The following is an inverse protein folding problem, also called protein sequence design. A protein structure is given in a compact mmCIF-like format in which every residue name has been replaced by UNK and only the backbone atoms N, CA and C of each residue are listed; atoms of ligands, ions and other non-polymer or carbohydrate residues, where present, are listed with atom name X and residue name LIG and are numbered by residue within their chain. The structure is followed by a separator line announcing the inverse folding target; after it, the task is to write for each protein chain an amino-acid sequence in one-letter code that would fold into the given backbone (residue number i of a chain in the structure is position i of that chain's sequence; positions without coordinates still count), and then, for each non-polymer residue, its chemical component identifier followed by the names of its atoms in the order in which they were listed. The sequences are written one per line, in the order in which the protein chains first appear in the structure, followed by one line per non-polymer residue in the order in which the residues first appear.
data_IF_278884747299
#
_entry.id   IF_278884747299
#
_cell.length_a   1.000
_cell.length_b   1.000
_cell.length_c   1.000
_cell.angle_alpha   90.00
_cell.angle_beta   90.00
_cell.angle_gamma   90.00
#
_symmetry.space_group_name_H-M   'P 1'
#
loop_
_entity.id
_entity.type
_entity.pdbx_description
1 polymer ?
#
# COMPACT_ATOMS: atom_id res chain seq x y z
N UNK A 1 -28.74 16.38 20.39
CA UNK A 1 -28.10 15.58 19.22
C UNK A 1 -26.91 16.19 18.77
N UNK A 2 -25.43 16.27 18.74
CA UNK A 2 -24.50 16.39 18.35
C UNK A 2 -24.24 16.62 16.84
N UNK A 3 -24.38 17.71 16.27
CA UNK A 3 -24.08 17.18 14.72
C UNK A 3 -22.61 17.30 14.48
N UNK A 4 -21.82 16.26 13.55
CA UNK A 4 -21.11 16.25 13.06
C UNK A 4 -20.47 16.45 11.90
N UNK A 5 -19.75 17.51 11.77
CA UNK A 5 -19.20 18.40 10.72
C UNK A 5 -18.21 17.54 9.64
N UNK A 6 -19.08 16.89 9.04
CA UNK A 6 -18.48 16.09 7.68
C UNK A 6 -17.15 16.82 7.21
N UNK A 7 -17.43 17.76 6.91
CA UNK A 7 -16.15 18.48 5.98
C UNK A 7 -14.87 18.53 6.60
N UNK A 8 -14.94 18.73 7.92
CA UNK A 8 -13.91 19.11 8.91
C UNK A 8 -13.44 18.22 9.54
N UNK A 9 -14.43 16.97 9.66
CA UNK A 9 -13.71 15.85 9.33
C UNK A 9 -12.59 15.04 9.08
N UNK A 10 -13.29 15.35 7.78
CA UNK A 10 -12.05 14.84 5.99
C UNK A 10 -10.53 15.88 6.20
N UNK A 11 -11.40 16.82 6.36
CA UNK A 11 -10.07 18.03 6.50
C UNK A 11 -8.81 17.79 7.10
N UNK A 12 -8.80 17.27 8.93
CA UNK A 12 -8.69 16.98 9.91
C UNK A 12 -7.91 15.56 9.45
N UNK A 13 -8.32 14.91 9.15
CA UNK A 13 -8.07 13.37 8.40
C UNK A 13 -6.93 13.78 7.13
N UNK A 14 -7.05 14.75 6.28
CA UNK A 14 -5.83 14.80 5.38
C UNK A 14 -4.84 15.36 5.80
N UNK A 15 -4.99 16.48 6.84
CA UNK A 15 -3.48 16.81 7.47
C UNK A 15 -3.03 15.89 8.31
N UNK A 16 -3.73 15.15 8.78
CA UNK A 16 -3.21 14.01 9.70
C UNK A 16 -2.09 12.72 8.45
N UNK A 17 -2.61 13.21 7.91
CA UNK A 17 -2.35 12.06 6.06
C UNK A 17 -0.93 12.90 5.83
N UNK A 18 -0.86 14.19 5.78
CA UNK A 18 0.18 14.46 5.17
C UNK A 18 1.29 15.19 6.09
N UNK A 19 0.78 15.51 7.28
CA UNK A 19 1.44 15.33 8.30
C UNK A 19 2.58 13.60 8.16
N UNK A 20 1.99 12.65 8.75
CA UNK A 20 2.81 11.80 8.79
C UNK A 20 3.66 10.94 7.64
N UNK A 21 3.34 11.46 6.29
CA UNK A 21 3.82 11.18 5.24
C UNK A 21 5.33 12.51 5.02
N UNK A 22 4.79 14.00 5.37
CA UNK A 22 5.84 14.64 5.48
C UNK A 22 7.10 14.41 6.68
N UNK A 23 6.63 13.88 7.57
CA UNK A 23 7.67 13.83 9.14
C UNK A 23 8.73 12.53 8.47
N UNK A 24 8.46 11.55 7.37
CA UNK A 24 9.39 10.55 7.03
C UNK A 24 10.23 10.89 5.89
N UNK A 25 10.00 11.98 5.03
CA UNK A 25 10.52 12.88 4.50
C UNK A 25 11.86 13.77 4.86
N UNK A 26 11.60 14.64 6.00
CA UNK A 26 12.12 15.70 6.79
C UNK A 26 13.14 14.87 7.64
N UNK A 27 12.59 13.75 7.98
CA UNK A 27 13.68 13.43 9.05
C UNK A 27 14.34 11.85 8.39
N UNK A 28 14.38 11.49 7.87
CA UNK A 28 15.11 10.47 7.47
C UNK A 28 16.05 10.74 6.29
N UNK A 29 17.48 10.47 6.52
CA UNK A 29 18.46 11.08 5.84
C UNK A 29 18.86 9.98 4.54
N UNK A 30 18.79 9.01 5.16
CA UNK A 30 19.36 7.32 4.09
C UNK A 30 18.46 7.38 3.22
N UNK A 31 18.81 7.52 1.98
CA UNK A 31 17.71 7.10 0.71
C UNK A 31 16.81 6.22 0.39
N UNK A 32 17.28 5.39 0.89
CA UNK A 32 16.58 3.90 1.34
C UNK A 32 15.93 3.62 2.02
N UNK A 33 16.09 3.77 3.28
CA UNK A 33 15.10 3.93 4.65
C UNK A 33 13.81 5.00 4.32
N UNK A 34 14.18 6.04 3.26
CA UNK A 34 13.50 7.06 2.84
C UNK A 34 12.34 6.61 1.96
N UNK A 35 12.57 5.91 1.35
CA UNK A 35 11.73 5.10 0.18
C UNK A 35 10.93 3.71 1.14
N UNK A 36 11.64 2.92 2.05
CA UNK A 36 10.97 1.55 2.46
C UNK A 36 9.88 2.61 3.74
N UNK A 37 9.96 3.84 3.96
CA UNK A 37 9.10 4.26 4.79
C UNK A 37 8.48 5.11 4.28
N UNK A 38 8.29 5.57 3.13
CA UNK A 38 7.52 6.27 1.96
C UNK A 38 6.13 5.31 1.78
N UNK A 39 7.03 4.21 1.05
CA UNK A 39 5.80 2.73 0.97
C UNK A 39 5.38 2.32 2.28
N UNK A 40 5.63 1.88 3.26
CA UNK A 40 4.95 1.68 4.35
C UNK A 40 3.85 2.30 4.71
N UNK A 41 4.11 3.73 4.77
CA UNK A 41 3.00 4.16 5.04
C UNK A 41 1.85 4.27 4.30
N UNK A 42 2.05 4.41 2.74
CA UNK A 42 0.90 4.51 2.13
C UNK A 42 0.35 3.27 2.16
N UNK A 43 0.96 1.77 2.36
CA UNK A 43 0.53 0.68 2.38
C UNK A 43 -0.71 0.42 3.62
N UNK A 44 0.31 0.50 4.81
CA UNK A 44 -0.73 1.21 5.79
C UNK A 44 -1.62 2.06 5.82
N UNK A 45 -1.70 2.92 5.15
CA UNK A 45 -3.13 3.83 4.94
C UNK A 45 -4.03 3.34 4.18
N UNK A 46 -3.88 2.34 2.51
CA UNK A 46 -4.62 2.12 2.26
C UNK A 46 -5.37 0.86 2.45
N UNK A 47 -4.30 0.10 3.52
CA UNK A 47 -4.67 -0.99 4.42
C UNK A 47 -6.22 -0.45 5.42
N UNK A 48 -5.82 0.70 5.99
CA UNK A 48 -7.04 1.13 6.77
C UNK A 48 -8.20 1.51 6.09
N UNK A 49 -7.77 2.20 4.95
CA UNK A 49 -9.48 2.94 4.65
C UNK A 49 -10.01 2.21 3.48
N UNK A 50 -9.18 1.21 2.64
CA UNK A 50 -9.76 0.46 1.56
C UNK A 50 -10.69 -0.48 2.54
N UNK A 51 -11.56 -0.93 1.53
CA UNK A 51 -12.44 -2.54 1.81
C UNK A 51 -11.98 -3.39 2.18
N UNK A 52 -12.40 -4.59 2.92
CA UNK A 52 -11.41 -5.63 3.29
C UNK A 52 -11.49 -6.84 2.48
N UNK A 53 -11.71 -6.64 1.32
CA UNK A 53 -11.72 -7.36 0.20
C UNK A 53 -10.23 -7.11 -1.01
N UNK A 54 -10.11 -5.66 -0.93
CA UNK A 54 -8.36 -5.58 -1.15
C UNK A 54 -7.39 -5.73 -0.45
N UNK A 55 -6.31 -6.18 -0.44
CA UNK A 55 -5.29 -6.95 0.21
C UNK A 55 -4.00 -5.45 -0.58
N UNK A 56 -2.93 -4.99 0.18
CA UNK A 56 -1.89 -4.34 -0.18
C UNK A 56 -0.84 -4.56 0.47
N UNK A 57 0.41 -4.58 -0.82
CA UNK A 57 1.67 -4.70 -0.42
C UNK A 57 2.52 -4.81 -0.87
N UNK A 58 4.04 -4.37 -1.04
CA UNK A 58 5.39 -4.60 -1.59
C UNK A 58 4.96 -6.10 -2.01
N UNK A 59 5.06 -6.21 -3.11
CA UNK A 59 5.68 -7.40 -3.97
C UNK A 59 5.98 -7.75 -5.51
N UNK A 60 6.26 -8.93 -5.71
CA UNK A 60 6.58 -8.96 -7.62
C UNK A 60 4.79 -9.48 -7.83
N UNK A 61 4.96 -9.06 -9.02
CA UNK A 61 3.88 -10.12 -9.88
C UNK A 61 4.09 -10.66 -10.86
N UNK A 62 3.79 -12.23 -10.67
CA UNK A 62 3.93 -13.11 -11.48
C UNK A 62 2.97 -13.77 -12.07
N UNK A 63 3.00 -13.93 -13.72
CA UNK A 63 2.54 -14.72 -15.05
C UNK A 63 2.37 -16.18 -14.67
N UNK A 64 1.67 -16.84 -15.34
CA UNK A 64 1.01 -18.25 -15.97
C UNK A 64 2.14 -18.52 -16.86
N UNK A 65 2.83 -17.77 -17.30
CA UNK A 65 4.95 -18.31 -18.64
C UNK A 65 5.50 -18.00 -17.71
N UNK A 66 5.69 -17.57 -16.28
CA UNK A 66 6.88 -17.87 -15.63
C UNK A 66 7.63 -16.39 -15.70
N UNK A 67 6.99 -15.27 -16.03
CA UNK A 67 7.33 -13.72 -15.78
C UNK A 67 7.23 -12.98 -14.79
N UNK A 68 8.13 -12.30 -14.36
CA UNK A 68 7.98 -11.88 -13.18
C UNK A 68 8.32 -10.25 -13.70
N UNK A 69 7.95 -9.19 -12.62
CA UNK A 69 7.85 -7.78 -12.52
C UNK A 69 8.99 -7.48 -12.07
N UNK A 70 9.73 -6.56 -12.07
CA UNK A 70 10.08 -5.56 -10.89
C UNK A 70 9.58 -5.69 -9.82
N UNK A 71 10.43 -5.07 -8.54
CA UNK A 71 9.36 -5.31 -7.36
C UNK A 71 8.42 -3.74 -7.73
N UNK A 72 7.58 -3.81 -7.11
CA UNK A 72 6.59 -2.62 -6.85
C UNK A 72 6.45 -2.59 -5.44
N UNK A 73 6.17 -1.58 -5.47
CA UNK A 73 5.98 -0.37 -3.91
C UNK A 73 4.69 -0.73 -3.38
N UNK A 74 3.74 -0.67 -3.88
CA UNK A 74 2.21 -0.97 -3.43
C UNK A 74 1.48 -1.32 -5.10
N UNK A 75 1.09 -2.75 -3.94
CA UNK A 75 0.31 -3.56 -5.09
C UNK A 75 -1.26 -3.77 -4.44
N UNK A 76 -2.28 -3.01 -5.02
CA UNK A 76 -3.23 -3.60 -4.60
C UNK A 76 -3.70 -4.46 -5.34
N UNK A 77 -4.42 -5.75 -4.46
CA UNK A 77 -4.65 -7.02 -4.83
C UNK A 77 -5.70 -8.22 -4.42
N UNK A 78 -6.56 -8.93 -5.06
CA UNK A 78 -7.42 -9.89 -4.58
C UNK A 78 -7.10 -10.99 -4.07
N UNK A 79 -6.84 -11.11 -2.51
CA UNK A 79 -6.73 -12.47 -1.99
C UNK A 79 -8.10 -13.07 -1.44
N UNK A 80 -9.27 -12.86 -1.84
CA UNK A 80 -10.24 -13.70 -1.88
C UNK A 80 -10.79 -14.54 -2.45
N UNK A 81 -10.36 -14.32 -3.70
CA UNK A 81 -10.64 -15.42 -5.17
C UNK A 81 -9.60 -15.88 -5.73
N UNK A 82 -8.32 -15.28 -5.17
CA UNK A 82 -6.49 -15.72 -5.68
C UNK A 82 -6.10 -16.17 -4.31
N UNK A 83 -6.13 -17.11 -4.19
CA UNK A 83 -6.00 -18.47 -2.85
C UNK A 83 -3.88 -18.23 -3.03
N UNK A 84 -3.46 -18.08 -4.16
CA UNK A 84 -2.04 -18.77 -4.69
C UNK A 84 -1.48 -16.52 -4.10
N UNK A 85 -1.12 -16.62 -3.24
CA UNK A 85 -0.22 -15.83 -2.74
C UNK A 85 0.86 -16.32 -2.41
N UNK A 86 2.53 -16.65 -2.71
CA UNK A 86 3.27 -16.94 -2.41
C UNK A 86 3.84 -16.12 -1.01
N UNK A 87 4.58 -15.96 -0.25
CA UNK A 87 4.80 -16.03 1.18
C UNK A 87 6.30 -16.03 1.24
N UNK A 88 7.66 -15.69 1.29
CA UNK A 88 8.45 -16.06 1.86
C UNK A 88 9.16 -15.10 2.49
N UNK A 89 9.61 -15.06 3.76
CA UNK A 89 10.51 -13.80 4.49
C UNK A 89 10.15 -12.30 3.89
N UNK A 90 9.12 -12.20 3.60
CA UNK A 90 7.77 -11.09 3.69
C UNK A 90 8.55 -10.61 1.92
N UNK A 91 9.06 -11.38 0.80
CA UNK A 91 9.03 -11.27 -0.43
C UNK A 91 7.53 -11.88 -0.70
N UNK A 92 6.58 -11.07 -1.13
CA UNK A 92 5.06 -11.72 -1.60
C UNK A 92 5.30 -11.60 -3.32
N UNK A 93 4.73 -12.21 -3.70
CA UNK A 93 4.47 -13.33 -4.83
C UNK A 93 2.95 -12.93 -5.64
N UNK A 94 2.52 -12.62 -6.04
CA UNK A 94 0.84 -11.91 -6.58
C UNK A 94 0.94 -12.14 -8.27
N UNK A 95 -0.28 -13.52 -8.37
CA UNK A 95 -0.39 -13.68 -9.93
C UNK A 95 -1.18 -12.18 -10.79
N UNK A 96 -0.84 -12.47 -11.56
CA UNK A 96 -1.12 -11.41 -12.14
C UNK A 96 -2.87 -10.83 -12.37
N UNK A 97 -3.87 -12.08 -12.61
CA UNK A 97 -4.81 -12.03 -12.97
C UNK A 97 -5.47 -11.26 -11.29
N UNK A 98 -5.13 -11.23 -10.03
CA UNK A 98 -5.43 -10.93 -8.55
C UNK A 98 -4.92 -9.51 -8.71
N UNK A 99 -4.46 -8.54 -9.39
CA UNK A 99 -4.17 -7.42 -8.88
C UNK A 99 -5.10 -6.42 -9.53
N UNK A 100 -5.29 -5.67 -8.88
CA UNK A 100 -6.29 -3.88 -9.55
C UNK A 100 -5.88 -2.77 -9.58
N UNK A 101 -4.52 -2.81 -9.01
CA UNK A 101 -4.32 -1.74 -9.25
C UNK A 101 -2.40 -1.86 -8.54
N UNK A 102 -1.73 -0.97 -9.27
CA UNK A 102 0.11 -0.98 -8.90
C UNK A 102 0.60 0.65 -8.50
N UNK A 103 1.63 1.53 -7.86
CA UNK A 103 2.04 2.43 -7.78
C UNK A 103 3.15 2.52 -7.13
N UNK A 104 4.20 3.40 -8.11
CA UNK A 104 5.21 3.43 -7.28
C UNK A 104 5.11 4.89 -6.74
N UNK A 105 6.13 4.84 -5.47
CA UNK A 105 5.59 6.28 -4.40
C UNK A 105 7.53 6.63 -4.39
#
# INVERSE_FOLDING_TARGET
MGQIDIKSLFYSLQTQMCAKLSTNRQHIQHPGIKGDSSELNWIEWLKTYLPKRYSVDKAFIIDCDGNMSDQIDVVIYDQQYSPFVFNQDNAYYIPAESVYAIFEV
#
